data_IF_875272652667
#
_entry.id   IF_875272652667
#
_cell.length_a   1.000
_cell.length_b   1.000
_cell.length_c   1.000
_cell.angle_alpha   90.00
_cell.angle_beta   90.00
_cell.angle_gamma   90.00
#
_symmetry.space_group_name_H-M   'P 1'
#
loop_
_entity.id
_entity.type
_entity.pdbx_description
1 polymer ?
#
# COMPACT_ATOMS: atom_id res chain seq x y z
N UNK A 1 -0.30 21.57 -12.17
CA UNK A 1 -0.13 22.42 -10.98
C UNK A 1 0.98 22.04 -10.01
N UNK A 2 1.61 22.87 -9.90
CA UNK A 2 3.22 22.58 -9.69
C UNK A 2 3.22 21.79 -7.86
N UNK A 3 3.24 20.77 -7.89
CA UNK A 3 3.39 20.36 -6.38
C UNK A 3 4.20 21.14 -5.50
N UNK A 4 4.20 22.04 -4.21
CA UNK A 4 4.96 22.75 -3.36
C UNK A 4 5.87 21.94 -2.43
N UNK A 5 6.29 20.76 -3.49
CA UNK A 5 7.56 19.59 -2.84
C UNK A 5 9.22 20.32 -3.20
N UNK A 6 9.95 20.61 -2.13
CA UNK A 6 10.83 20.50 -3.15
C UNK A 6 11.46 19.24 -3.26
N UNK A 7 12.16 18.99 -4.01
CA UNK A 7 12.81 17.97 -4.77
C UNK A 7 14.17 17.66 -3.99
N UNK A 8 14.71 18.95 -3.56
CA UNK A 8 16.16 18.74 -2.83
C UNK A 8 15.85 18.83 -1.39
N UNK A 9 14.57 18.78 -0.77
CA UNK A 9 14.50 18.72 0.62
C UNK A 9 13.88 17.02 0.64
N UNK A 10 13.43 16.62 -0.36
CA UNK A 10 13.09 14.93 -0.01
C UNK A 10 14.02 14.04 -0.68
N UNK A 11 15.12 14.21 -1.71
CA UNK A 11 16.49 13.77 -1.76
C UNK A 11 17.37 13.42 -0.33
N UNK A 12 17.63 14.74 0.08
CA UNK A 12 18.47 14.70 1.70
C UNK A 12 17.37 13.85 2.52
N UNK A 13 16.08 13.69 2.74
CA UNK A 13 15.38 12.90 3.51
C UNK A 13 15.69 11.35 3.15
N UNK A 14 15.23 10.90 1.92
CA UNK A 14 15.72 10.08 1.51
C UNK A 14 17.45 9.36 1.94
N UNK A 15 17.98 10.09 1.32
CA UNK A 15 19.48 9.91 1.85
C UNK A 15 19.75 9.66 3.14
N UNK A 16 19.15 10.24 3.94
CA UNK A 16 19.37 10.08 5.31
C UNK A 16 18.98 9.05 6.29
N UNK A 17 17.79 8.99 5.15
CA UNK A 17 16.99 7.44 5.98
C UNK A 17 17.75 6.85 5.44
N UNK A 18 18.21 6.10 4.19
CA UNK A 18 18.54 5.33 3.93
C UNK A 18 20.07 5.03 4.29
N UNK A 19 20.93 5.77 4.88
CA UNK A 19 22.16 5.49 5.91
C UNK A 19 22.00 5.16 6.71
N UNK A 20 20.73 6.03 7.73
CA UNK A 20 20.40 5.66 8.98
C UNK A 20 20.11 3.68 8.97
N UNK A 21 19.39 3.36 7.99
CA UNK A 21 19.13 1.95 7.66
C UNK A 21 20.55 1.36 7.87
N UNK A 22 21.27 1.76 6.82
CA UNK A 22 22.46 1.17 6.99
C UNK A 22 23.03 0.80 7.84
N UNK A 23 23.60 1.73 8.68
CA UNK A 23 23.84 1.90 9.94
C UNK A 23 23.34 1.38 11.05
N UNK A 24 21.95 0.74 11.08
CA UNK A 24 21.26 0.37 11.92
C UNK A 24 21.67 -1.14 11.22
N UNK A 25 21.54 -1.65 10.58
CA UNK A 25 21.58 -3.15 10.10
C UNK A 25 23.37 -3.43 10.41
N UNK A 26 24.04 -2.74 10.40
CA UNK A 26 25.42 -2.99 11.21
C UNK A 26 25.78 -3.08 12.71
N UNK A 27 24.65 -2.83 13.00
CA UNK A 27 24.60 -2.21 14.49
C UNK A 27 23.70 -3.75 15.04
N UNK A 28 22.67 -4.56 14.22
CA UNK A 28 22.19 -5.33 14.18
C UNK A 28 22.51 -6.61 13.92
N UNK A 29 24.11 -7.32 13.67
CA UNK A 29 24.99 -7.82 13.38
C UNK A 29 24.15 -9.42 13.47
N UNK A 30 23.24 -9.77 14.51
CA UNK A 30 22.89 -10.76 14.93
C UNK A 30 21.41 -11.63 13.85
N UNK A 31 20.83 -10.67 12.81
CA UNK A 31 20.21 -11.22 12.21
C UNK A 31 20.52 -11.60 10.69
N UNK A 32 21.19 -13.29 10.08
CA UNK A 32 21.50 -13.44 9.15
C UNK A 32 20.67 -13.43 7.95
N UNK A 33 19.38 -12.67 7.74
CA UNK A 33 18.71 -12.21 6.76
C UNK A 33 18.44 -10.91 6.81
N UNK A 34 19.38 -10.09 5.42
CA UNK A 34 18.95 -9.09 5.41
C UNK A 34 17.88 -8.41 4.62
N UNK A 35 17.14 -8.65 5.42
CA UNK A 35 15.77 -8.38 5.22
C UNK A 35 15.42 -7.12 4.70
N UNK A 36 14.88 -6.98 3.48
CA UNK A 36 14.62 -5.73 2.86
C UNK A 36 13.50 -5.20 3.32
N UNK A 37 13.61 -3.33 4.09
CA UNK A 37 13.06 -3.02 5.20
C UNK A 37 11.88 -2.08 4.03
N UNK A 38 10.71 -1.74 4.36
CA UNK A 38 9.95 -1.75 3.67
C UNK A 38 9.81 0.35 3.98
N UNK A 39 10.01 0.90 2.86
CA UNK A 39 9.99 2.67 3.10
C UNK A 39 8.22 2.95 2.85
N UNK A 40 7.91 4.01 4.19
CA UNK A 40 6.86 4.32 4.08
C UNK A 40 6.81 6.14 3.79
N UNK A 41 5.87 6.29 2.80
CA UNK A 41 5.55 7.31 3.04
C UNK A 41 4.07 7.52 4.15
N UNK A 42 4.14 8.04 4.99
CA UNK A 42 3.22 8.99 5.60
C UNK A 42 2.43 10.03 5.55
N UNK A 43 1.25 10.28 5.26
CA UNK A 43 0.40 11.40 5.09
C UNK A 43 -0.88 11.68 6.24
N UNK A 44 -0.43 12.76 6.80
CA UNK A 44 -1.09 13.50 7.53
C UNK A 44 -2.40 15.01 7.11
N UNK A 45 -3.95 14.14 6.85
CA UNK A 45 -4.14 15.14 6.99
C UNK A 45 -5.45 16.31 7.72
N UNK A 46 -5.82 17.52 7.68
CA UNK A 46 -6.46 17.95 8.36
C UNK A 46 -7.53 17.80 8.85
N UNK A 47 -8.20 17.20 7.80
CA UNK A 47 -9.63 17.04 7.91
C UNK A 47 -10.06 15.54 7.73
N UNK A 48 -10.40 14.71 9.10
CA UNK A 48 -10.62 12.96 8.66
C UNK A 48 -11.58 13.05 7.82
N UNK A 49 -11.63 11.82 6.84
CA UNK A 49 -12.57 11.33 6.26
C UNK A 49 -13.80 10.07 6.94
N UNK A 50 -14.77 10.50 6.69
CA UNK A 50 -16.00 9.71 7.53
C UNK A 50 -16.00 8.26 6.76
N UNK A 51 -15.48 8.00 5.40
CA UNK A 51 -16.04 6.77 5.24
C UNK A 51 -14.39 5.90 4.89
N UNK A 52 -14.52 4.79 5.03
CA UNK A 52 -13.19 4.13 4.77
C UNK A 52 -13.97 3.09 3.84
N UNK A 53 -13.07 3.20 2.67
CA UNK A 53 -13.18 2.39 1.46
C UNK A 53 -11.87 1.10 1.74
N UNK A 54 -12.74 0.14 1.61
CA UNK A 54 -11.56 -1.13 1.55
C UNK A 54 -11.10 -2.08 0.43
N UNK A 55 -11.78 -1.15 -0.31
CA UNK A 55 -11.10 -1.27 -1.77
C UNK A 55 -9.76 -0.41 -2.15
N UNK A 56 -8.61 -1.06 -1.96
CA UNK A 56 -6.70 -0.17 -2.51
C UNK A 56 -7.54 0.80 -3.57
N UNK A 57 -6.63 1.73 -3.15
CA UNK A 57 -6.43 2.27 -4.34
C UNK A 57 -4.90 2.84 -4.49
N UNK A 58 -5.09 2.14 -6.37
CA UNK A 58 -3.89 2.17 -6.70
C UNK A 58 -3.27 3.03 -7.74
N UNK A 59 -1.78 2.94 -7.12
CA UNK A 59 -0.92 4.44 -7.55
C UNK A 59 0.18 3.93 -8.41
N UNK A 60 0.23 4.23 -9.67
CA UNK A 60 1.22 4.10 -10.26
C UNK A 60 2.43 4.67 -10.07
N UNK A 61 4.18 4.07 -10.01
CA UNK A 61 5.30 4.28 -9.76
C UNK A 61 6.12 4.03 -10.66
N UNK A 62 6.86 4.83 -10.99
CA UNK A 62 8.08 5.35 -11.98
C UNK A 62 8.96 4.06 -11.65
N UNK A 63 9.49 3.62 -10.56
CA UNK A 63 10.49 2.39 -10.18
C UNK A 63 9.85 1.29 -9.48
N UNK A 64 9.57 0.30 -10.02
CA UNK A 64 8.83 -0.34 -9.59
C UNK A 64 9.74 -1.19 -8.05
N UNK A 65 9.42 -1.45 -7.08
CA UNK A 65 10.20 -2.15 -6.12
C UNK A 65 9.86 -3.59 -5.35
N UNK A 66 8.60 -4.44 -6.61
CA UNK A 66 8.25 -5.61 -5.99
C UNK A 66 9.27 -6.44 -7.12
N UNK A 67 9.91 -7.33 -6.10
CA UNK A 67 10.83 -8.11 -6.93
C UNK A 67 10.48 -9.28 -7.79
N UNK A 68 11.04 -9.77 -9.03
CA UNK A 68 10.39 -10.11 -10.06
C UNK A 68 9.84 -11.88 -9.43
N UNK A 69 10.21 -11.94 -8.64
CA UNK A 69 10.66 -13.83 -7.40
C UNK A 69 9.09 -13.41 -6.59
N UNK A 70 8.44 -12.44 -6.27
CA UNK A 70 7.48 -12.34 -5.05
C UNK A 70 6.08 -13.39 -5.35
N UNK A 71 6.01 -14.34 -4.33
CA UNK A 71 4.87 -15.09 -4.62
C UNK A 71 3.52 -14.53 -4.41
N UNK A 72 2.92 -14.46 -5.83
CA UNK A 72 1.35 -13.88 -5.71
C UNK A 72 0.63 -14.89 -5.56
N UNK A 73 -0.65 -14.29 -4.71
CA UNK A 73 -1.31 -15.03 -4.48
C UNK A 73 -3.07 -14.99 -4.92
N UNK A 74 -3.73 -15.21 -5.74
CA UNK A 74 -5.18 -14.95 -6.41
C UNK A 74 -6.11 -15.10 -5.69
N UNK A 75 -6.95 -14.79 -5.16
CA UNK A 75 -8.23 -15.40 -4.74
C UNK A 75 -9.51 -14.97 -5.80
N UNK A 76 -10.13 -15.96 -6.47
CA UNK A 76 -10.85 -16.36 -6.99
C UNK A 76 -12.34 -16.50 -6.66
N UNK A 77 -13.54 -16.45 -7.55
CA UNK A 77 -14.82 -16.88 -7.11
C UNK A 77 -14.74 -18.51 -7.30
N UNK A 78 -15.38 -19.16 -6.99
CA UNK A 78 -15.60 -20.67 -7.58
C UNK A 78 -16.26 -20.42 -8.68
N UNK A 79 -16.58 -21.69 -9.92
CA UNK A 79 -15.30 -22.81 -9.62
C UNK A 79 -13.90 -22.11 -9.71
N UNK A 80 -12.69 -23.05 -9.28
CA UNK A 80 -11.14 -22.43 -9.49
C UNK A 80 -10.65 -22.93 -10.60
N UNK A 81 -11.44 -24.08 -11.30
CA UNK A 81 -10.43 -24.81 -11.94
C UNK A 81 -10.43 -23.95 -13.29
N UNK A 82 -11.75 -22.91 -13.56
CA UNK A 82 -11.76 -21.97 -14.88
C UNK A 82 -10.77 -21.20 -14.98
N UNK A 83 -10.14 -20.63 -13.41
CA UNK A 83 -9.47 -19.84 -13.62
C UNK A 83 -8.03 -20.08 -13.93
N UNK A 84 -7.41 -21.70 -13.30
CA UNK A 84 -6.49 -21.92 -13.82
C UNK A 84 -5.99 -22.05 -14.76
N UNK A 85 -6.99 -22.50 -16.12
CA UNK A 85 -6.93 -22.78 -17.31
C UNK A 85 -6.87 -21.55 -17.91
N UNK A 86 -7.00 -20.59 -17.63
CA UNK A 86 -7.13 -19.31 -18.21
C UNK A 86 -5.67 -18.76 -17.68
N UNK A 87 -5.32 -19.04 -16.69
CA UNK A 87 -3.76 -18.33 -16.37
C UNK A 87 -3.10 -19.41 -17.26
N UNK A 88 -3.08 -20.71 -17.36
CA UNK A 88 -2.65 -21.49 -18.12
C UNK A 88 -2.57 -20.99 -19.82
N UNK A 89 -3.31 -20.77 -20.24
CA UNK A 89 -4.10 -20.01 -22.06
C UNK A 89 -3.33 -18.73 -22.21
N UNK A 90 -2.99 -18.23 -20.92
CA UNK A 90 -2.17 -16.91 -21.25
C UNK A 90 -0.71 -16.95 -20.86
N UNK A 91 -0.31 -17.70 -19.70
CA UNK A 91 1.49 -18.09 -19.78
C UNK A 91 1.78 -17.35 -18.48
N UNK A 92 0.44 -16.90 -18.10
CA UNK A 92 1.08 -16.36 -16.73
C UNK A 92 1.86 -17.24 -15.51
N UNK A 93 3.23 -16.77 -15.40
CA UNK A 93 4.23 -17.47 -15.02
C UNK A 93 4.33 -16.93 -13.11
N UNK A 94 3.86 -15.66 -12.85
CA UNK A 94 4.08 -14.84 -12.01
C UNK A 94 3.13 -14.96 -10.93
N UNK A 95 1.76 -16.22 -11.15
CA UNK A 95 0.87 -16.33 -10.14
C UNK A 95 1.48 -17.82 -9.65
N UNK A 96 2.11 -17.85 -8.16
CA UNK A 96 2.28 -18.63 -7.40
C UNK A 96 0.65 -20.00 -7.05
N UNK A 97 0.08 -18.94 -6.57
CA UNK A 97 -1.14 -19.76 -6.13
C UNK A 97 -2.64 -19.10 -6.76
N UNK A 98 -3.34 -20.33 -7.03
CA UNK A 98 -4.58 -19.53 -6.91
C UNK A 98 -5.65 -20.05 -5.86
N UNK A 99 -6.59 -19.75 -5.19
CA UNK A 99 -7.14 -20.06 -4.37
C UNK A 99 -8.90 -19.53 -4.43
N UNK A 100 -9.96 -20.77 -4.27
CA UNK A 100 -10.97 -20.23 -4.39
C UNK A 100 -11.85 -19.76 -3.12
N UNK A 101 -12.54 -18.78 -3.01
CA UNK A 101 -14.03 -18.82 -1.62
C UNK A 101 -13.95 -19.97 -0.59
N UNK A 102 -14.60 -20.57 -1.52
CA UNK A 102 -14.90 -22.11 -0.32
C UNK A 102 -13.84 -22.65 0.06
N UNK A 103 -12.13 -22.74 -0.53
CA UNK A 103 -11.28 -23.12 -0.02
C UNK A 103 -10.64 -22.50 1.24
N UNK A 104 -10.81 -21.02 0.99
CA UNK A 104 -10.36 -19.88 1.78
C UNK A 104 -11.29 -20.52 3.13
N UNK A 105 -12.50 -20.55 2.96
CA UNK A 105 -13.29 -20.92 4.31
C UNK A 105 -12.96 -21.92 5.28
N UNK A 106 -12.86 -23.18 3.90
CA UNK A 106 -12.57 -24.63 5.05
C UNK A 106 -11.38 -24.19 5.72
N UNK A 107 -9.95 -24.54 4.67
CA UNK A 107 -8.93 -24.43 4.97
C UNK A 107 -7.91 -23.55 5.99
N UNK A 108 -8.37 -22.01 5.57
CA UNK A 108 -7.70 -20.96 6.45
C UNK A 108 -8.63 -20.42 7.50
N UNK A 109 -9.38 -21.30 8.21
CA UNK A 109 -10.41 -20.86 9.56
C UNK A 109 -9.52 -20.29 11.03
N UNK A 110 -9.06 -21.45 11.01
CA UNK A 110 -7.40 -21.54 12.18
C UNK A 110 -7.05 -19.77 12.10
N UNK A 111 -6.79 -19.39 13.05
CA UNK A 111 -5.52 -17.99 13.06
C UNK A 111 -4.52 -18.48 12.33
N UNK A 112 -3.50 -19.35 13.02
CA UNK A 112 -2.06 -19.90 12.69
C UNK A 112 -2.51 -19.67 11.32
N UNK A 113 -3.34 -20.44 10.45
CA UNK A 113 -2.90 -20.73 9.04
C UNK A 113 -3.83 -19.54 8.19
N UNK A 114 -3.85 -18.21 8.66
CA UNK A 114 -4.61 -17.52 8.60
C UNK A 114 -2.82 -16.72 8.84
N UNK A 115 -1.81 -16.50 9.41
CA UNK A 115 -0.68 -15.96 9.72
C UNK A 115 0.35 -16.11 8.83
N UNK A 116 -0.14 -17.90 8.19
CA UNK A 116 0.91 -18.29 7.65
C UNK A 116 0.52 -18.16 6.33
N UNK A 117 -0.49 -17.86 5.90
CA UNK A 117 -1.19 -17.53 4.56
C UNK A 117 -0.54 -16.30 4.73
N UNK A 118 -0.37 -15.11 4.96
CA UNK A 118 0.07 -13.76 5.73
C UNK A 118 1.69 -13.75 4.99
N UNK A 119 2.18 -14.63 5.74
CA UNK A 119 3.91 -14.50 5.85
C UNK A 119 4.21 -15.19 4.12
N UNK A 120 3.67 -15.85 4.04
CA UNK A 120 4.07 -17.19 2.48
C UNK A 120 4.05 -15.91 1.46
N UNK A 121 3.24 -15.55 1.04
CA UNK A 121 2.94 -14.49 -0.24
C UNK A 121 2.69 -13.44 0.37
N UNK A 122 3.60 -12.32 -0.74
CA UNK A 122 4.37 -11.06 -0.54
C UNK A 122 2.90 -9.99 -1.18
N UNK A 123 2.32 -10.66 -1.97
CA UNK A 123 1.50 -10.05 -2.77
C UNK A 123 -0.21 -10.62 -3.20
N UNK A 124 -1.22 -10.36 -2.75
CA UNK A 124 -2.64 -11.05 -2.94
C UNK A 124 -3.58 -10.00 -4.15
N UNK A 125 -4.24 -10.70 -4.54
CA UNK A 125 -4.92 -10.62 -6.14
C UNK A 125 -6.41 -10.96 -5.87
N UNK A 126 -7.52 -10.58 -5.69
CA UNK A 126 -8.79 -11.04 -5.26
C UNK A 126 -9.51 -10.30 -7.19
N UNK A 127 -10.33 -10.69 -7.31
CA UNK A 127 -11.72 -10.74 -8.06
C UNK A 127 -12.23 -9.44 -7.33
N UNK A 128 -12.95 -8.16 -8.22
CA UNK A 128 -13.36 -7.22 -7.50
C UNK A 128 -14.76 -7.86 -6.52
N UNK A 129 -15.39 -8.86 -7.15
CA UNK A 129 -16.54 -8.85 -6.73
C UNK A 129 -16.36 -9.42 -5.66
N UNK A 130 -15.34 -10.37 -5.23
CA UNK A 130 -15.05 -11.40 -3.70
C UNK A 130 -14.44 -9.92 -2.60
N UNK A 131 -14.01 -8.92 -2.93
CA UNK A 131 -13.49 -7.91 -1.98
C UNK A 131 -14.49 -7.62 -0.79
N UNK A 132 -15.49 -7.12 -1.31
CA UNK A 132 -16.34 -7.09 0.01
C UNK A 132 -16.28 -8.06 1.30
N UNK A 133 -16.25 -9.06 0.83
CA UNK A 133 -16.40 -10.36 1.39
C UNK A 133 -14.93 -11.13 2.22
N UNK A 134 -13.98 -10.68 1.41
CA UNK A 134 -12.16 -11.39 1.73
C UNK A 134 -12.30 -10.67 3.43
N UNK A 135 -12.33 -9.33 3.93
CA UNK A 135 -12.31 -9.11 5.47
C UNK A 135 -12.43 -10.39 6.68
N UNK A 136 -13.87 -10.56 6.09
CA UNK A 136 -14.20 -11.80 7.20
C UNK A 136 -13.54 -13.23 7.29
N UNK A 137 -12.71 -13.11 5.88
CA UNK A 137 -12.07 -14.64 5.65
C UNK A 137 -10.53 -14.63 6.23
N UNK A 138 -10.28 -13.48 5.39
CA UNK A 138 -8.40 -13.29 5.51
C UNK A 138 -8.11 -12.74 7.02
N UNK A 139 -8.87 -12.27 8.17
CA UNK A 139 -9.14 -11.58 9.44
C UNK A 139 -7.86 -10.71 9.59
N UNK A 140 -7.79 -9.97 10.84
CA UNK A 140 -7.05 -8.94 11.25
C UNK A 140 -5.79 -8.64 10.96
N UNK A 141 -4.95 -10.00 11.21
CA UNK A 141 -3.22 -9.56 10.73
C UNK A 141 -3.19 -9.33 8.93
N UNK A 142 -3.62 -9.43 8.27
CA UNK A 142 -3.78 -9.30 6.92
C UNK A 142 -3.49 -7.61 6.96
N UNK A 143 -4.77 -6.97 7.17
CA UNK A 143 -4.93 -5.43 7.68
C UNK A 143 -4.03 -4.89 8.67
N UNK A 144 -3.28 -5.14 9.82
CA UNK A 144 -2.10 -4.71 10.00
C UNK A 144 -0.41 -4.80 9.35
N UNK A 145 -0.48 -5.91 8.80
CA UNK A 145 0.38 -5.76 8.20
C UNK A 145 0.46 -4.84 6.67
N UNK A 146 -0.95 -4.73 6.72
CA UNK A 146 -1.29 -3.72 5.02
C UNK A 146 -0.55 -4.86 3.40
N UNK A 147 -0.88 -6.08 4.15
CA UNK A 147 -1.18 -6.82 2.99
C UNK A 147 -2.87 -7.55 1.96
N UNK A 148 -3.28 -6.12 1.84
CA UNK A 148 -4.77 -6.60 2.23
C UNK A 148 -5.01 -6.98 0.22
N UNK A 149 -5.95 -7.77 -0.11
CA UNK A 149 -5.68 -7.91 -1.88
C UNK A 149 -6.61 -6.76 -2.71
N UNK A 150 -5.61 -6.84 -3.83
CA UNK A 150 -5.88 -5.71 -4.94
C UNK A 150 -6.94 -6.13 -5.76
N UNK A 151 -7.63 -5.13 -6.22
CA UNK A 151 -8.31 -5.66 -6.85
C UNK A 151 -8.06 -6.41 -8.66
N UNK A 152 -8.60 -7.12 -8.90
CA UNK A 152 -8.50 -7.34 -10.59
C UNK A 152 -9.63 -7.88 -11.06
N UNK A 153 -9.85 -7.17 -12.28
CA UNK A 153 -11.12 -8.19 -13.29
C UNK A 153 -10.29 -9.10 -13.80
N UNK A 154 -10.86 -9.98 -13.56
CA UNK A 154 -10.36 -11.48 -14.32
C UNK A 154 -11.31 -11.86 -15.87
N UNK A 155 -12.72 -10.82 -15.89
CA UNK A 155 -13.79 -10.58 -17.00
C UNK A 155 -12.82 -10.50 -18.19
N UNK A 156 -12.34 -9.16 -17.81
CA UNK A 156 -11.68 -8.27 -19.01
C UNK A 156 -10.45 -8.73 -19.72
N UNK A 157 -10.28 -8.70 -21.42
CA UNK A 157 -9.41 -9.56 -22.09
C UNK A 157 -8.09 -9.44 -21.70
N UNK A 158 -7.52 -8.37 -20.86
CA UNK A 158 -5.97 -7.81 -21.14
C UNK A 158 -5.46 -8.30 -19.39
N UNK A 159 -5.52 -9.53 -18.81
CA UNK A 159 -5.06 -9.75 -17.87
C UNK A 159 -3.91 -9.73 -17.70
N UNK A 160 -3.07 -9.68 -18.34
CA UNK A 160 -1.66 -9.50 -18.80
C UNK A 160 -0.91 -7.56 -18.63
N UNK A 161 -1.89 -6.98 -19.19
CA UNK A 161 -1.84 -5.72 -18.71
C UNK A 161 -1.82 -4.88 -17.42
N UNK A 162 -3.09 -5.82 -16.65
CA UNK A 162 -3.68 -5.68 -15.56
C UNK A 162 -2.41 -5.72 -14.48
N UNK A 163 -2.00 -7.08 -14.38
CA UNK A 163 -1.31 -7.47 -13.96
C UNK A 163 0.31 -6.85 -13.98
N UNK A 164 0.63 -6.27 -15.05
CA UNK A 164 1.90 -5.40 -15.32
C UNK A 164 1.46 -4.09 -14.50
N UNK A 165 0.29 -3.68 -15.06
CA UNK A 165 0.03 -2.30 -13.83
C UNK A 165 0.24 -2.68 -12.27
N UNK A 166 -0.30 -3.58 -11.91
CA UNK A 166 -0.63 -3.62 -10.16
C UNK A 166 1.00 -3.85 -9.98
N UNK A 167 2.01 -4.51 -10.58
CA UNK A 167 3.08 -5.25 -10.36
C UNK A 167 4.07 -3.64 -10.05
N UNK A 168 3.51 -2.86 -11.16
CA UNK A 168 4.39 -1.40 -11.36
C UNK A 168 3.90 -0.38 -10.33
N UNK A 169 2.46 -0.72 -9.52
CA UNK A 169 1.87 0.43 -8.86
C UNK A 169 2.15 0.10 -7.57
N UNK A 170 1.66 1.31 -5.95
CA UNK A 170 1.87 1.02 -4.65
C UNK A 170 0.28 0.82 -4.68
N UNK A 171 0.09 0.68 -3.62
CA UNK A 171 -1.47 0.56 -2.82
C UNK A 171 -1.94 1.44 -1.58
N UNK A 172 -2.83 2.83 -1.87
CA UNK A 172 -2.98 3.14 -0.72
C UNK A 172 -3.96 2.55 0.10
N UNK A 173 -3.87 2.34 0.97
CA UNK A 173 -5.09 2.25 2.00
C UNK A 173 -5.70 3.29 2.68
N UNK A 174 -7.04 3.77 2.66
CA UNK A 174 -7.63 5.12 2.96
C UNK A 174 -8.22 4.28 4.48
N UNK A 175 -7.58 4.70 5.19
CA UNK A 175 -8.17 4.56 6.41
C UNK A 175 -9.32 5.57 6.99
N UNK A 176 -10.33 5.36 8.26
CA UNK A 176 -11.28 5.98 8.63
C UNK A 176 -10.92 7.46 9.66
N UNK A 177 -9.68 7.96 9.53
CA UNK A 177 -8.70 8.87 9.97
C UNK A 177 -8.16 9.97 9.30
N UNK A 178 -7.04 10.51 10.07
CA UNK A 178 -6.18 11.55 8.99
C UNK A 178 -4.83 11.42 8.82
N UNK A 179 -4.40 10.00 9.70
CA UNK A 179 -2.94 9.81 9.03
C UNK A 179 -2.86 8.28 7.99
N UNK A 180 -2.51 8.38 7.00
CA UNK A 180 -2.20 7.47 6.16
C UNK A 180 -1.01 7.03 5.80
N UNK A 181 -0.85 5.43 5.77
CA UNK A 181 0.78 5.04 5.24
C UNK A 181 0.51 4.22 4.21
N UNK A 182 2.05 5.00 2.95
CA UNK A 182 1.83 3.98 1.89
C UNK A 182 3.02 3.61 1.51
N UNK A 183 3.43 2.08 1.29
CA UNK A 183 4.66 2.10 0.69
C UNK A 183 5.48 2.65 -0.51
N UNK A 184 6.21 3.24 -0.46
CA UNK A 184 6.83 3.52 -1.81
C UNK A 184 7.78 3.32 -2.21
N UNK A 185 8.97 2.46 -1.50
CA UNK A 185 9.58 2.10 -1.62
C UNK A 185 10.79 0.81 -1.07
N UNK A 186 12.19 0.19 -1.00
CA UNK A 186 12.52 -0.84 -0.46
C UNK A 186 13.85 -0.46 -0.04
N UNK A 187 14.28 -0.56 0.96
CA UNK A 187 16.20 -0.48 1.58
C UNK A 187 16.79 -0.75 0.57
N UNK A 188 16.98 -1.63 -0.53
CA UNK A 188 17.90 -1.83 -1.84
C UNK A 188 17.52 -1.12 -2.40
N UNK A 189 16.63 0.09 -2.86
CA UNK A 189 16.30 0.85 -3.61
C UNK A 189 17.45 2.69 -3.85
N UNK A 190 18.22 3.04 -4.87
CA UNK A 190 18.17 4.14 -4.66
C UNK A 190 17.70 5.57 -3.96
N UNK A 191 18.20 6.51 -2.91
CA UNK A 191 17.87 7.78 -2.87
C UNK A 191 16.59 8.39 -3.74
N UNK A 192 17.43 8.65 -4.86
CA UNK A 192 17.39 9.18 -6.06
C UNK A 192 16.13 8.36 -6.82
N UNK A 193 15.69 7.06 -6.61
CA UNK A 193 14.51 6.13 -7.55
C UNK A 193 13.58 6.56 -5.91
N UNK A 194 13.49 6.03 -5.08
CA UNK A 194 12.70 6.40 -3.99
C UNK A 194 12.17 7.75 -4.05
N UNK A 195 13.17 9.32 -4.22
CA UNK A 195 12.49 10.66 -4.57
C UNK A 195 11.49 10.59 -5.76
N UNK A 196 11.96 10.31 -7.07
CA UNK A 196 11.13 10.06 -7.95
C UNK A 196 9.78 9.10 -7.82
N UNK A 197 9.68 8.42 -7.16
CA UNK A 197 8.88 7.53 -6.66
C UNK A 197 7.67 8.31 -6.07
N UNK A 198 8.29 9.20 -4.96
CA UNK A 198 7.81 10.08 -3.96
C UNK A 198 7.04 11.22 -4.79
N UNK A 199 7.72 12.07 -5.73
CA UNK A 199 7.01 12.89 -6.43
C UNK A 199 5.97 12.49 -7.23
N UNK A 200 6.30 11.55 -7.96
CA UNK A 200 5.33 10.50 -8.99
C UNK A 200 3.60 10.32 -8.31
N UNK A 201 3.91 9.84 -7.16
CA UNK A 201 2.97 9.09 -6.17
C UNK A 201 2.20 10.04 -5.62
N UNK A 202 2.78 11.88 -5.46
CA UNK A 202 1.97 12.56 -4.36
C UNK A 202 1.02 13.14 -5.27
N UNK A 203 1.43 13.12 -6.58
CA UNK A 203 0.53 13.82 -7.66
C UNK A 203 -0.88 12.72 -7.62
N UNK A 204 -0.89 11.29 -8.03
CA UNK A 204 -1.99 10.71 -7.94
C UNK A 204 -3.00 10.43 -6.51
N UNK A 205 -1.97 10.86 -5.54
CA UNK A 205 -2.30 10.64 -4.31
C UNK A 205 -3.67 11.67 -3.59
N UNK A 206 -2.98 13.37 -3.86
CA UNK A 206 -3.87 14.15 -4.38
C UNK A 206 -5.04 14.60 -4.72
N UNK A 207 -5.02 13.88 -5.74
CA UNK A 207 -6.04 13.73 -6.71
C UNK A 207 -7.45 13.08 -5.93
N UNK A 208 -7.02 11.90 -5.21
CA UNK A 208 -7.68 10.82 -4.48
C UNK A 208 -8.07 11.00 -3.06
N UNK A 209 -7.38 12.37 -2.65
CA UNK A 209 -7.73 13.04 -1.46
C UNK A 209 -9.41 13.90 -1.47
N UNK A 210 -9.88 14.37 -0.56
CA UNK A 210 -10.50 15.09 -0.77
C UNK A 210 -10.11 16.82 -0.24
N UNK A 211 -10.88 17.57 -1.39
CA UNK A 211 -10.10 19.24 -0.93
C UNK A 211 -8.30 19.12 -1.75
N UNK A 212 -7.78 18.08 -2.13
CA UNK A 212 -6.76 17.88 -2.65
C UNK A 212 -5.53 18.73 -1.14
N UNK A 213 -4.56 19.53 -1.99
CA UNK A 213 -3.47 20.24 -1.28
C UNK A 213 -3.79 20.66 -0.11
N UNK A 214 -5.33 21.64 -0.25
CA UNK A 214 -5.55 22.04 1.27
C UNK A 214 -5.91 21.28 2.23
N UNK A 215 -6.13 20.07 2.18
CA UNK A 215 -6.49 18.89 3.36
C UNK A 215 -4.72 18.43 3.58
N UNK A 216 -3.50 18.19 2.49
CA UNK A 216 -2.30 17.39 3.52
C UNK A 216 -2.22 18.56 4.21
N UNK A 217 -1.34 18.41 5.61
CA UNK A 217 -0.90 19.06 6.52
C UNK A 217 0.48 18.37 6.56
N UNK A 218 0.80 17.54 7.14
CA UNK A 218 2.57 16.97 6.64
C UNK A 218 2.84 15.71 6.23
N UNK A 219 3.73 15.47 5.17
CA UNK A 219 4.28 14.25 4.59
C UNK A 219 5.52 13.87 5.30
N UNK A 220 5.71 13.14 5.54
CA UNK A 220 7.10 11.94 6.22
C UNK A 220 6.96 10.90 5.49
N UNK A 221 8.94 10.49 5.65
CA UNK A 221 9.12 9.63 5.17
C UNK A 221 9.52 8.70 6.71
N UNK A 222 9.43 7.31 6.47
CA UNK A 222 9.78 6.59 7.97
C UNK A 222 9.89 4.82 7.15
N UNK A 223 11.08 4.55 7.84
CA UNK A 223 10.83 2.76 7.86
C UNK A 223 10.29 2.34 8.85
N UNK A 224 10.48 1.07 9.36
CA UNK A 224 9.55 0.16 10.64
C UNK A 224 10.38 0.75 11.65
N UNK A 225 11.39 0.95 11.79
CA UNK A 225 11.87 1.23 13.28
C UNK A 225 12.32 2.80 13.21
N UNK A 226 12.93 3.26 12.17
CA UNK A 226 13.51 4.34 12.69
C UNK A 226 12.22 5.87 12.47
N UNK A 227 12.84 6.83 12.87
CA UNK A 227 12.49 8.32 13.06
C UNK A 227 11.63 8.70 11.69
N UNK A 228 10.74 9.30 11.75
CA UNK A 228 9.77 10.25 10.98
C UNK A 228 10.92 11.36 10.18
N UNK A 229 10.94 10.87 8.65
CA UNK A 229 11.74 12.71 8.46
C UNK A 229 10.69 13.53 7.83
N UNK A 230 10.17 14.85 8.16
CA UNK A 230 9.63 15.45 7.54
C UNK A 230 9.85 15.65 5.76
N UNK A 231 9.15 15.83 5.40
CA UNK A 231 9.41 16.56 3.64
C UNK A 231 8.37 17.67 3.47
N UNK A 232 7.60 17.82 3.72
CA UNK A 232 6.73 18.98 3.67
C UNK A 232 5.39 18.69 5.50
N UNK A 233 5.71 20.35 5.35
CA UNK A 233 4.68 20.68 6.66
C UNK A 233 3.63 22.00 6.19
N UNK A 234 2.36 21.89 6.15
CA UNK A 234 1.81 22.87 5.75
C UNK A 234 1.87 24.22 6.89
N UNK A 235 2.01 25.36 6.90
CA UNK A 235 1.45 26.22 8.42
C UNK A 235 -0.17 26.03 8.38
N UNK A 236 -0.05 26.57 9.73
CA UNK A 236 -1.58 26.19 10.39
C UNK A 236 -2.27 27.73 9.40
N UNK A 237 -3.59 27.48 8.96
CA UNK A 237 -4.24 28.29 8.64
C UNK A 237 -4.69 29.29 9.62
N UNK A 238 -4.96 30.58 9.64
CA UNK A 238 -5.42 31.20 10.35
C UNK A 238 -6.87 31.18 10.81
N UNK A 239 -6.99 30.98 12.04
CA UNK A 239 -8.26 30.52 12.91
C UNK A 239 -9.10 31.33 12.22
N UNK A 240 -10.33 30.56 10.53
CA UNK A 240 -11.39 31.01 10.50
C UNK A 240 -12.51 30.37 11.52
N UNK A 241 -13.29 31.44 12.12
CA UNK A 241 -14.27 31.16 13.07
C UNK A 241 -14.53 29.78 13.37
N UNK A 242 -14.55 28.93 14.56
CA UNK A 242 -15.26 27.50 14.89
C UNK A 242 -16.69 28.00 14.56
N UNK A 243 -17.74 27.92 13.63
CA UNK A 243 -18.87 27.31 13.49
C UNK A 243 -19.43 26.54 14.46
N UNK A 244 -19.47 26.60 15.93
CA UNK A 244 -19.99 25.84 17.00
C UNK A 244 -21.30 25.57 16.17
N UNK A 245 -21.39 24.19 15.90
CA UNK A 245 -23.09 23.43 15.31
C UNK A 245 -23.81 23.35 16.70
N UNK A 246 -25.31 23.92 16.40
CA UNK A 246 -25.93 23.85 17.77
C UNK A 246 -26.27 22.57 17.94
N UNK A 247 -25.84 22.36 19.18
CA UNK A 247 -26.60 21.04 20.03
C UNK A 247 -28.01 20.80 19.63
N UNK A 248 -28.57 20.08 19.25
CA UNK A 248 -29.99 20.00 19.42
C UNK A 248 -30.32 19.32 20.84
N UNK A 249 -30.69 20.41 21.82
CA UNK A 249 -31.62 19.86 22.62
C UNK A 249 -32.76 19.48 22.00
N UNK A 250 -32.69 18.10 23.13
CA UNK A 250 -33.72 17.19 23.47
C UNK A 250 -35.03 18.01 24.07
#
# INVERSE_FOLDING_TARGET
MASPLDPKQTLKATTALLKHVSETNEKNQTELLQDDEPVWLVITTKRFTEKSNIKPTKIPLRHPFLNQGVDICLFTKDPQKEYKQLLEKKNIKQISKVIGISKLRAKYKTYEAKRTLCQSYGLFLADARIIPMLPKLIGKKFFERKKQPVPINLTSGNLEKELQSILHSTYMFKPSGTCMSIKIGVSSQSGSQIAENIEHAINHIVERIPKKWKNIQSLHIKTTASVSLPIFNSLPDEVSSIQIRPVKSE
#
